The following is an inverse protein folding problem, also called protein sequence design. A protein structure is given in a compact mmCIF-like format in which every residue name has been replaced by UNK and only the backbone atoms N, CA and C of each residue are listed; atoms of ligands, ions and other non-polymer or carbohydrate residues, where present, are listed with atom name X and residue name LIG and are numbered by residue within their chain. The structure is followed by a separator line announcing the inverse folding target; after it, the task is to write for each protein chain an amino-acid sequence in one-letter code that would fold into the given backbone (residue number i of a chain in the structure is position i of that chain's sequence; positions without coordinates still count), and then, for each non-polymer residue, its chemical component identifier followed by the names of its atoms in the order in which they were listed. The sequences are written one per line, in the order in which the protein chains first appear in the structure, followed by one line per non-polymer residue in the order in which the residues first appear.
data_IF_994667050516
#
_entry.id   IF_994667050516
#
_cell.length_a   1.000
_cell.length_b   1.000
_cell.length_c   1.000
_cell.angle_alpha   90.00
_cell.angle_beta   90.00
_cell.angle_gamma   90.00
#
_symmetry.space_group_name_H-M   'P 1'
#
loop_
_entity.id
_entity.type
_entity.pdbx_description
1 polymer ?
#
# COMPACT_ATOMS: atom_id res chain seq x y z
N UNK A 1 6.88 -24.30 9.80
CA UNK A 1 7.92 -23.50 9.29
C UNK A 1 8.25 -22.01 9.96
N UNK A 2 6.91 -21.52 10.65
CA UNK A 2 7.18 -20.40 11.40
C UNK A 2 7.17 -20.37 12.70
N UNK A 3 7.63 -21.38 13.61
CA UNK A 3 7.25 -21.72 15.10
C UNK A 3 7.26 -20.42 16.05
N UNK A 4 8.32 -19.65 15.81
CA UNK A 4 8.87 -18.22 16.55
C UNK A 4 7.83 -17.23 16.10
N UNK A 5 6.75 -17.40 15.32
CA UNK A 5 5.93 -16.34 15.18
C UNK A 5 4.69 -16.60 14.71
N UNK A 6 3.92 -17.84 14.99
CA UNK A 6 2.89 -18.41 15.20
C UNK A 6 1.80 -17.00 15.89
N UNK A 7 2.39 -16.22 17.17
CA UNK A 7 1.63 -15.04 17.40
C UNK A 7 1.28 -14.23 16.35
N UNK A 8 2.63 -13.88 15.18
CA UNK A 8 2.02 -12.88 14.08
C UNK A 8 1.01 -13.81 13.24
N UNK A 9 1.13 -14.90 12.64
CA UNK A 9 0.41 -15.68 11.81
C UNK A 9 -1.07 -15.62 12.39
N UNK A 10 -1.24 -16.02 13.45
CA UNK A 10 -2.84 -15.49 14.12
C UNK A 10 -3.18 -14.38 14.19
N UNK A 11 -2.22 -12.90 14.36
CA UNK A 11 -2.88 -11.86 14.28
C UNK A 11 -3.27 -11.40 12.78
N UNK A 12 -2.71 -12.26 11.89
CA UNK A 12 -3.03 -11.68 10.60
C UNK A 12 -3.97 -12.71 9.86
N UNK A 13 -4.31 -13.86 10.15
CA UNK A 13 -5.69 -14.81 10.06
C UNK A 13 -6.91 -14.31 10.77
N UNK A 14 -6.88 -13.14 11.78
CA UNK A 14 -8.34 -12.64 12.31
C UNK A 14 -8.52 -11.55 10.99
N UNK A 15 -8.05 -11.69 10.53
CA UNK A 15 -8.28 -10.37 8.92
C UNK A 15 -9.21 -11.10 8.08
N UNK A 16 -10.41 -11.06 7.76
CA UNK A 16 -11.08 -12.10 6.91
C UNK A 16 -10.77 -11.50 5.71
N UNK A 17 -11.02 -12.77 5.28
CA UNK A 17 -10.40 -12.94 3.68
C UNK A 17 -8.55 -13.16 3.35
N UNK A 18 -7.77 -13.38 4.70
CA UNK A 18 -6.69 -13.64 4.64
C UNK A 18 -6.55 -15.20 4.36
N UNK A 19 -6.44 -16.26 3.54
CA UNK A 19 -6.31 -17.71 3.81
C UNK A 19 -4.46 -17.89 4.35
N UNK A 20 -4.19 -19.17 5.11
CA UNK A 20 -2.75 -19.18 5.78
C UNK A 20 -2.03 -19.01 5.03
N UNK A 21 -2.13 -19.86 3.51
CA UNK A 21 -0.94 -19.49 2.44
C UNK A 21 -0.98 -18.06 2.24
N UNK A 22 -2.13 -17.30 1.99
CA UNK A 22 -2.01 -15.65 1.62
C UNK A 22 -1.04 -15.23 3.07
N UNK A 23 -1.10 -15.59 4.02
CA UNK A 23 0.12 -14.96 5.39
C UNK A 23 1.25 -15.05 5.32
N UNK A 24 1.39 -16.58 4.98
CA UNK A 24 2.78 -17.19 4.68
C UNK A 24 3.22 -16.28 3.36
N UNK A 25 2.64 -16.30 2.27
CA UNK A 25 3.09 -15.63 1.30
C UNK A 25 3.35 -13.95 1.38
N UNK A 26 2.41 -13.51 2.07
CA UNK A 26 3.08 -12.25 2.59
C UNK A 26 4.12 -11.73 3.49
N UNK A 27 4.27 -13.20 4.42
CA UNK A 27 5.61 -12.69 5.48
C UNK A 27 6.82 -12.70 4.72
N UNK A 28 6.40 -14.16 3.44
CA UNK A 28 7.83 -14.32 2.69
C UNK A 28 8.27 -13.05 2.00
N UNK A 29 6.94 -11.88 1.55
CA UNK A 29 7.40 -11.56 0.25
C UNK A 29 8.13 -9.91 1.32
N UNK A 30 7.05 -9.63 2.25
CA UNK A 30 7.62 -8.38 2.65
C UNK A 30 8.33 -8.25 4.10
N UNK A 31 8.48 -9.52 4.76
CA UNK A 31 9.06 -9.72 6.09
C UNK A 31 8.46 -9.23 7.28
N UNK A 32 8.99 -9.44 8.45
CA UNK A 32 7.90 -9.10 9.61
C UNK A 32 8.56 -7.83 10.53
N UNK A 33 9.91 -7.57 9.47
CA UNK A 33 10.16 -6.58 10.26
C UNK A 33 10.08 -5.11 9.20
N UNK A 34 9.02 -4.39 9.69
CA UNK A 34 8.06 -3.42 9.20
C UNK A 34 9.22 -2.03 9.50
N UNK A 35 10.49 -1.76 9.95
CA UNK A 35 11.33 -1.05 10.09
C UNK A 35 12.05 -0.54 8.45
N UNK A 36 11.67 -1.50 8.10
CA UNK A 36 12.48 -1.13 6.65
C UNK A 36 11.67 -0.24 5.38
N UNK A 37 10.52 -0.23 5.49
CA UNK A 37 9.43 0.96 5.17
C UNK A 37 9.66 2.30 6.53
N UNK A 38 9.66 2.85 5.91
CA UNK A 38 9.53 4.70 6.87
C UNK A 38 8.07 5.14 6.80
N UNK A 39 7.03 4.22 6.18
CA UNK A 39 5.81 4.48 6.22
C UNK A 39 4.94 2.65 5.74
N UNK A 40 3.31 3.10 6.01
CA UNK A 40 2.57 2.17 4.77
C UNK A 40 2.45 2.73 3.49
N UNK A 41 2.56 4.20 3.51
CA UNK A 41 2.78 4.36 1.89
C UNK A 41 3.79 4.01 1.18
N UNK A 42 4.97 3.96 1.67
CA UNK A 42 6.20 3.31 1.51
C UNK A 42 5.90 1.71 0.26
N UNK A 43 5.73 1.28 1.55
CA UNK A 43 5.14 -0.65 1.38
C UNK A 43 4.32 -0.30 -0.02
N UNK A 44 3.07 0.17 0.52
CA UNK A 44 2.29 0.36 -0.97
C UNK A 44 2.88 0.91 -2.34
N UNK A 45 3.42 1.52 -1.94
CA UNK A 45 4.55 2.07 -3.16
C UNK A 45 5.38 0.87 -3.71
N UNK A 46 5.78 -0.02 -2.63
CA UNK A 46 6.93 -1.14 -3.54
C UNK A 46 6.32 -2.23 -4.16
N UNK A 47 5.21 -2.53 -3.44
CA UNK A 47 4.29 -3.63 -4.09
C UNK A 47 3.75 -3.07 -5.08
N UNK A 48 3.66 -1.77 -5.33
CA UNK A 48 2.80 -1.56 -6.69
C UNK A 48 1.60 -1.27 -6.66
N UNK A 49 0.72 -0.96 -5.78
CA UNK A 49 -0.48 -0.99 -5.28
C UNK A 49 -0.62 1.17 -5.50
N UNK A 50 0.04 1.74 -5.30
CA UNK A 50 0.67 3.25 -4.72
C UNK A 50 0.38 3.94 -6.38
N UNK A 51 -0.14 4.54 -6.74
CA UNK A 51 -1.03 5.47 -5.10
C UNK A 51 -2.61 5.62 -5.10
N UNK A 52 -2.67 4.07 -5.38
CA UNK A 52 -3.97 3.28 -4.89
C UNK A 52 -4.87 3.03 -5.95
N UNK A 53 -5.48 2.04 -6.11
CA UNK A 53 -6.72 1.61 -6.64
C UNK A 53 -7.96 2.16 -6.96
N UNK A 54 -8.19 3.50 -6.60
CA UNK A 54 -9.23 4.19 -6.31
C UNK A 54 -10.18 4.19 -7.51
N UNK A 55 -11.01 3.53 -7.74
CA UNK A 55 -11.49 2.42 -8.93
C UNK A 55 -13.09 2.99 -8.08
N UNK A 56 -13.99 3.48 -8.80
CA UNK A 56 -15.74 3.32 -8.50
C UNK A 56 -16.52 3.16 -9.96
N UNK A 57 -17.08 2.34 -9.46
CA UNK A 57 -17.98 1.67 -10.85
C UNK A 57 -16.52 1.74 -12.63
N UNK A 58 -15.93 1.23 -12.29
CA UNK A 58 -15.50 0.94 -13.23
C UNK A 58 -14.04 2.18 -13.56
N UNK A 59 -14.19 2.87 -13.39
CA UNK A 59 -14.08 4.29 -12.93
C UNK A 59 -12.79 4.67 -12.18
N UNK A 60 -11.44 5.17 -12.79
CA UNK A 60 -10.27 5.40 -12.12
C UNK A 60 -10.28 6.61 -11.66
N UNK A 61 -10.34 7.18 -10.34
CA UNK A 61 -10.10 8.79 -9.57
C UNK A 61 -8.68 9.06 -10.39
N UNK A 62 -8.41 10.00 -11.29
CA UNK A 62 -7.16 10.52 -11.65
C UNK A 62 -6.98 11.31 -10.54
N UNK A 63 -5.71 11.84 -9.83
CA UNK A 63 -5.57 12.63 -9.04
C UNK A 63 -5.67 14.36 -9.78
N UNK A 64 -6.29 14.86 -9.83
CA UNK A 64 -6.39 16.08 -10.38
C UNK A 64 -5.14 17.02 -10.47
N UNK A 65 -3.78 17.17 -11.18
CA UNK A 65 -2.79 17.98 -10.97
C UNK A 65 -3.53 19.15 -10.04
N UNK A 66 -2.61 19.95 -8.97
CA UNK A 66 -3.15 20.94 -8.76
C UNK A 66 -3.06 22.07 -9.79
N UNK A 67 -3.93 22.96 -9.75
CA UNK A 67 -4.13 23.70 -11.03
C UNK A 67 -3.97 24.56 -10.52
N UNK A 68 -1.93 25.51 -11.17
CA UNK A 68 -1.67 26.11 -10.87
C UNK A 68 -2.05 27.16 -11.77
N UNK A 69 -3.05 27.79 -11.57
CA UNK A 69 -3.65 29.22 -12.02
C UNK A 69 -2.52 30.19 -11.08
N UNK A 70 -1.41 30.83 -11.56
CA UNK A 70 -0.68 32.43 -11.24
C UNK A 70 0.04 32.42 -12.76
N UNK A 71 -0.67 32.30 -13.95
CA UNK A 71 -0.09 33.38 -14.77
C UNK A 71 0.83 34.83 -14.04
N UNK A 72 2.02 35.43 -13.69
CA UNK A 72 1.90 36.24 -13.65
C UNK A 72 1.64 37.44 -15.26
N UNK A 73 0.88 38.26 -15.39
CA UNK A 73 1.18 39.26 -16.63
C UNK A 73 2.22 39.52 -16.65
N UNK A 74 2.90 39.18 -17.55
CA UNK A 74 4.45 39.74 -18.21
C UNK A 74 3.97 41.39 -18.77
N UNK A 75 4.79 42.44 -17.95
CA UNK A 75 4.35 44.05 -19.18
C UNK A 75 5.52 44.36 -19.65
N UNK A 76 6.15 43.27 -20.93
CA UNK A 76 6.44 43.66 -22.06
C UNK A 76 6.32 43.01 -22.99
#
# INVERSE_FOLDING_TARGET
MLSPYENVLELLREIPGLSHKTVEDLIAEIGLDMEVFTSEKHLASWVGISPGNNESAGKKKVVEPPTGINKPKQPW
#
